data_IF_241717383155
#
_entry.id   IF_241717383155
#
_cell.length_a   1.000
_cell.length_b   1.000
_cell.length_c   1.000
_cell.angle_alpha   90.00
_cell.angle_beta   90.00
_cell.angle_gamma   90.00
#
_symmetry.space_group_name_H-M   'P 1'
#
loop_
_entity.id
_entity.type
_entity.pdbx_description
1 polymer ?
#
# COMPACT_ATOMS: atom_id res chain seq x y z
N UNK A 1 -3.71 28.28 11.68
CA UNK A 1 -2.73 26.71 11.81
C UNK A 1 -2.78 26.83 10.50
N UNK A 2 -1.72 26.51 9.90
CA UNK A 2 -0.93 26.01 8.45
C UNK A 2 -1.90 24.49 8.74
N UNK A 3 -2.95 24.09 7.93
CA UNK A 3 -3.06 22.85 7.52
C UNK A 3 -1.98 21.90 7.13
N UNK A 4 -2.02 20.77 7.98
CA UNK A 4 -0.64 19.95 7.72
C UNK A 4 -1.51 19.19 6.26
N UNK A 5 0.29 18.42 5.83
CA UNK A 5 -0.34 18.11 4.36
C UNK A 5 -0.20 16.18 4.82
N UNK A 6 -1.59 15.89 4.01
CA UNK A 6 -1.61 14.53 3.67
C UNK A 6 -0.52 14.00 2.65
N UNK A 7 -0.20 12.74 2.67
CA UNK A 7 0.96 11.64 2.41
C UNK A 7 0.24 10.49 1.72
N UNK A 8 0.32 10.04 0.99
CA UNK A 8 0.64 8.50 0.07
C UNK A 8 1.79 8.18 0.13
N UNK A 9 2.52 7.63 0.58
CA UNK A 9 4.36 7.14 0.47
C UNK A 9 4.12 6.04 0.24
N UNK A 10 5.65 5.76 -0.51
CA UNK A 10 5.90 4.63 -1.40
C UNK A 10 7.17 4.45 -1.36
N UNK A 11 8.02 3.35 -1.49
CA UNK A 11 9.19 3.25 -1.50
C UNK A 11 9.63 2.08 -2.96
N UNK A 12 10.14 3.10 -3.33
CA UNK A 12 10.52 2.57 -5.23
C UNK A 12 12.45 2.08 -5.22
N UNK A 13 12.76 1.09 -5.55
CA UNK A 13 13.78 0.53 -5.74
C UNK A 13 14.54 -0.44 -6.81
N UNK A 14 15.26 -0.70 -7.39
CA UNK A 14 15.66 -1.61 -8.49
C UNK A 14 14.96 -1.57 -9.85
N UNK A 15 15.11 -2.03 -10.96
CA UNK A 15 14.29 -1.70 -12.06
C UNK A 15 13.45 -2.64 -12.27
N UNK A 16 13.00 -3.77 -11.78
CA UNK A 16 11.65 -3.95 -11.91
C UNK A 16 10.68 -3.60 -12.61
N UNK A 17 10.30 -3.77 -14.06
CA UNK A 17 8.66 -3.36 -14.28
C UNK A 17 7.45 -3.18 -13.20
N UNK A 18 7.50 -4.37 -12.67
CA UNK A 18 6.03 -4.83 -11.82
C UNK A 18 6.15 -3.44 -11.12
N UNK A 19 7.09 -3.21 -9.74
CA UNK A 19 7.55 -1.95 -9.60
C UNK A 19 7.39 -0.67 -9.84
N UNK A 20 8.29 -0.72 -10.72
CA UNK A 20 8.67 0.91 -11.82
C UNK A 20 6.95 1.32 -12.72
N UNK A 21 6.54 0.23 -12.81
CA UNK A 21 5.19 1.23 -13.76
C UNK A 21 3.91 0.72 -12.83
N UNK A 22 4.05 0.06 -11.35
CA UNK A 22 2.75 0.62 -10.90
C UNK A 22 3.20 1.47 -9.77
N UNK A 23 4.32 2.00 -10.05
CA UNK A 23 4.63 3.24 -8.78
C UNK A 23 4.69 4.69 -9.87
N UNK A 24 4.29 4.56 -11.55
CA UNK A 24 3.57 5.27 -12.08
C UNK A 24 2.48 5.50 -12.43
N UNK A 25 1.70 4.16 -12.00
CA UNK A 25 0.48 4.02 -12.38
C UNK A 25 -0.45 4.71 -10.81
N UNK A 26 0.55 4.66 -9.76
CA UNK A 26 -0.34 5.25 -8.64
C UNK A 26 0.30 6.31 -8.39
N UNK A 27 1.03 7.25 -9.17
CA UNK A 27 1.24 8.58 -9.41
C UNK A 27 -0.15 9.30 -10.33
N UNK A 28 -0.53 8.52 -10.96
CA UNK A 28 -1.70 9.06 -12.03
C UNK A 28 -3.13 8.82 -11.25
N UNK A 29 -2.96 7.38 -10.37
CA UNK A 29 -3.93 7.35 -9.48
C UNK A 29 -4.56 7.93 -8.65
N UNK A 30 -3.10 8.02 -7.84
CA UNK A 30 -3.66 9.30 -6.82
C UNK A 30 -4.30 10.62 -6.91
N UNK A 31 -3.75 11.28 -8.44
CA UNK A 31 -4.46 12.48 -9.05
C UNK A 31 -6.07 12.49 -8.87
N UNK A 32 -6.95 11.58 -8.97
CA UNK A 32 -8.15 10.78 -9.32
C UNK A 32 -8.86 10.42 -7.88
N UNK A 33 -7.77 9.56 -6.97
CA UNK A 33 -8.30 8.78 -5.70
C UNK A 33 -8.32 9.93 -4.82
N UNK A 34 -7.10 10.86 -4.81
CA UNK A 34 -6.49 11.53 -3.60
C UNK A 34 -6.45 12.81 -3.69
N UNK A 35 -7.06 13.82 -4.94
CA UNK A 35 -7.03 15.36 -5.03
C UNK A 35 -6.40 16.10 -3.92
N UNK A 36 -6.64 15.78 -2.83
CA UNK A 36 -6.11 16.59 -1.61
C UNK A 36 -5.23 16.48 -1.17
N UNK A 37 -4.60 14.60 -1.42
CA UNK A 37 -3.26 14.64 -1.26
C UNK A 37 -2.00 14.40 -1.86
N UNK A 38 -0.76 14.53 -1.03
CA UNK A 38 0.63 14.26 -2.22
C UNK A 38 0.71 13.13 -2.22
N UNK A 39 1.27 12.57 -3.09
CA UNK A 39 1.52 11.04 -3.47
C UNK A 39 3.37 11.46 -3.62
N UNK A 40 4.44 10.69 -2.71
CA UNK A 40 5.53 10.94 -2.28
C UNK A 40 6.43 9.40 -2.72
N UNK A 41 7.36 9.45 -3.37
CA UNK A 41 8.21 8.44 -3.72
C UNK A 41 9.49 8.62 -3.45
N UNK A 42 9.58 7.59 -2.62
CA UNK A 42 11.25 7.46 -2.08
C UNK A 42 12.15 6.48 -2.98
N UNK A 43 12.94 6.91 -3.69
CA UNK A 43 13.39 6.54 -5.22
C UNK A 43 14.43 6.10 -5.01
N UNK A 44 15.34 4.78 -4.83
CA UNK A 44 16.78 4.45 -4.83
C UNK A 44 17.47 4.84 -6.37
N UNK A 45 18.57 5.13 -6.73
CA UNK A 45 19.25 5.49 -7.27
C UNK A 45 19.34 4.18 -8.47
N UNK A 46 19.05 3.17 -8.27
CA UNK A 46 18.57 1.91 -9.14
C UNK A 46 17.61 2.15 -10.33
N UNK A 47 16.62 2.86 -10.05
CA UNK A 47 15.24 2.96 -10.15
C UNK A 47 15.81 3.76 -12.08
N UNK A 48 15.08 3.41 -13.37
CA UNK A 48 15.57 3.73 -14.43
C UNK A 48 15.12 4.96 -14.25
N UNK A 49 15.24 6.17 -15.20
CA UNK A 49 15.18 7.64 -14.71
C UNK A 49 13.82 7.54 -15.86
N UNK A 50 13.78 7.36 -16.28
CA UNK A 50 12.31 7.35 -17.54
C UNK A 50 10.86 7.15 -16.36
N UNK A 51 11.16 6.48 -15.59
CA UNK A 51 9.95 6.10 -14.94
C UNK A 51 9.63 7.21 -13.75
N UNK A 52 10.98 7.27 -13.43
CA UNK A 52 11.27 8.84 -12.70
C UNK A 52 10.34 10.01 -12.79
N UNK A 53 10.68 10.35 -14.05
CA UNK A 53 10.34 10.95 -14.99
C UNK A 53 8.49 11.24 -15.31
N UNK A 54 8.47 10.14 -15.29
CA UNK A 54 7.01 9.99 -15.43
C UNK A 54 5.96 10.32 -13.94
N UNK A 55 6.68 9.46 -13.20
CA UNK A 55 6.09 9.88 -11.97
C UNK A 55 6.06 11.40 -11.63
N UNK A 56 6.92 12.19 -11.65
CA UNK A 56 7.15 13.61 -11.62
C UNK A 56 5.93 14.17 -12.48
N UNK A 57 5.80 13.51 -13.70
CA UNK A 57 4.62 14.21 -14.94
C UNK A 57 3.24 14.17 -14.29
N UNK A 58 3.30 13.11 -13.36
CA UNK A 58 1.56 13.13 -12.88
C UNK A 58 1.79 13.89 -11.75
N UNK A 59 2.83 15.06 -11.53
CA UNK A 59 3.05 15.77 -10.18
C UNK A 59 3.32 14.82 -8.87
N UNK A 60 3.44 13.76 -8.63
CA UNK A 60 4.14 13.27 -7.47
C UNK A 60 5.27 13.79 -7.11
N UNK A 61 6.18 13.68 -5.64
CA UNK A 61 6.51 14.28 -5.12
C UNK A 61 7.96 12.85 -5.11
N UNK A 62 8.80 13.13 -5.98
CA UNK A 62 10.08 12.33 -5.66
C UNK A 62 11.15 12.31 -4.78
N UNK A 63 11.44 11.89 -4.02
CA UNK A 63 12.51 12.08 -3.37
C UNK A 63 14.14 11.09 -3.35
N UNK A 64 15.40 11.24 -3.67
CA UNK A 64 16.21 10.87 -3.72
C UNK A 64 16.28 9.75 -2.88
N UNK A 65 17.20 8.50 -2.89
CA UNK A 65 17.75 8.34 -1.72
C UNK A 65 18.54 7.44 -2.22
N UNK A 66 19.76 7.10 -1.34
CA UNK A 66 21.15 6.26 -1.53
C UNK A 66 20.45 4.74 -0.45
N UNK A 67 20.63 3.88 -1.58
CA UNK A 67 20.61 2.40 -1.18
C UNK A 67 21.98 2.27 -0.82
N UNK A 68 22.03 1.34 -0.02
CA UNK A 68 23.23 0.77 0.76
C UNK A 68 23.31 -0.46 0.57
N UNK A 69 22.11 -1.55 1.12
CA UNK A 69 21.91 -2.82 1.17
C UNK A 69 20.85 -2.99 0.15
N UNK A 70 20.31 -4.64 -0.16
CA UNK A 70 19.25 -4.78 -0.79
C UNK A 70 17.80 -4.75 -0.25
N UNK A 71 17.64 -4.35 0.58
CA UNK A 71 16.49 -4.05 1.14
C UNK A 71 16.49 -2.44 2.37
N UNK A 72 17.30 -1.56 2.07
CA UNK A 72 17.63 -0.69 3.09
C UNK A 72 15.99 0.58 2.64
N UNK A 73 15.92 0.07 1.71
CA UNK A 73 14.29 0.88 0.38
C UNK A 73 13.05 0.56 1.58
N UNK A 74 12.85 -0.48 1.99
CA UNK A 74 11.54 -0.75 2.44
C UNK A 74 11.36 -0.12 3.59
N UNK A 75 11.91 0.62 4.30
CA UNK A 75 11.19 1.83 5.98
C UNK A 75 11.28 3.46 5.32
N UNK A 76 12.05 3.13 3.75
CA UNK A 76 11.57 5.05 3.84
C UNK A 76 10.15 5.49 3.47
N UNK A 77 9.26 4.91 3.81
CA UNK A 77 8.07 5.00 3.46
C UNK A 77 7.40 5.31 4.53
N UNK A 78 7.92 4.99 5.70
CA UNK A 78 8.01 5.19 6.71
C UNK A 78 8.48 7.09 7.54
N UNK A 79 9.16 7.54 6.82
CA UNK A 79 9.84 8.91 6.97
C UNK A 79 8.80 9.99 7.87
N UNK A 80 7.23 9.97 6.94
CA UNK A 80 6.53 10.91 7.19
C UNK A 80 5.90 11.02 8.75
N UNK A 81 6.37 9.43 9.15
CA UNK A 81 5.94 9.11 10.86
C UNK A 81 6.77 10.09 11.61
N UNK A 82 7.74 10.62 11.68
CA UNK A 82 8.44 11.95 12.08
C UNK A 82 8.43 12.99 12.18
N UNK A 83 7.38 13.69 10.87
CA UNK A 83 7.27 14.92 10.55
C UNK A 83 6.49 15.85 10.98
N UNK A 84 6.88 16.69 11.76
CA UNK A 84 5.28 17.68 12.55
C UNK A 84 4.38 18.27 11.02
N UNK A 85 5.14 18.01 9.95
CA UNK A 85 4.16 18.94 8.76
C UNK A 85 3.37 18.01 8.40
N UNK A 86 3.18 16.58 8.54
CA UNK A 86 2.78 15.98 8.08
C UNK A 86 1.27 15.74 9.13
N UNK A 87 0.06 15.66 8.37
CA UNK A 87 -1.16 15.66 9.05
C UNK A 87 -1.85 13.92 9.58
N UNK A 88 -1.90 13.88 8.01
CA UNK A 88 -2.15 12.00 7.72
C UNK A 88 -1.38 11.58 6.51
N UNK A 89 -1.04 9.90 6.71
CA UNK A 89 -0.18 9.19 5.66
C UNK A 89 -0.94 8.38 5.92
N UNK A 90 -0.46 7.71 4.60
CA UNK A 90 -0.81 6.02 4.06
C UNK A 90 0.38 5.64 3.51
N UNK A 91 0.88 4.29 3.85
CA UNK A 91 1.85 3.62 3.44
C UNK A 91 1.41 2.53 2.75
N UNK A 92 1.76 2.86 1.29
CA UNK A 92 1.09 1.80 -0.21
C UNK A 92 2.75 0.93 -0.44
N UNK A 93 2.27 -0.07 -1.25
CA UNK A 93 3.27 -0.96 -2.06
C UNK A 93 3.17 -0.31 -3.58
N UNK A 94 4.21 -0.10 -4.44
CA UNK A 94 4.23 0.31 -5.49
C UNK A 94 3.52 -0.49 -6.63
N UNK A 95 3.29 -2.29 -6.24
CA UNK A 95 3.17 -3.43 -6.90
C UNK A 95 1.67 -3.40 -6.70
N UNK A 96 1.40 -2.79 -5.69
CA UNK A 96 -0.48 -2.51 -5.60
C UNK A 96 -0.86 -0.94 -6.16
N UNK A 97 -2.41 -0.97 -6.44
CA UNK A 97 -3.05 0.02 -6.64
C UNK A 97 -3.88 0.69 -6.24
N UNK A 98 -4.05 2.31 -5.50
CA UNK A 98 -5.36 2.94 -5.22
C UNK A 98 -6.36 2.56 -6.14
N UNK A 99 -7.48 2.92 -5.17
CA UNK A 99 -8.40 2.26 -5.85
C UNK A 99 -9.76 3.05 -4.41
N UNK A 100 -10.75 3.40 -5.11
CA UNK A 100 -12.28 4.16 -4.77
C UNK A 100 -12.53 3.33 -3.44
N UNK A 101 -12.65 2.14 -3.41
CA UNK A 101 -12.44 1.28 -1.93
C UNK A 101 -11.82 1.43 -0.76
N UNK A 102 -10.71 1.34 -1.34
CA UNK A 102 -9.42 2.09 -0.35
C UNK A 102 -9.75 2.91 0.27
N UNK A 103 -9.64 4.24 -0.88
CA UNK A 103 -10.15 5.46 -0.49
C UNK A 103 -11.34 5.70 0.62
N UNK A 104 -12.16 5.34 0.58
CA UNK A 104 -13.67 4.93 1.52
C UNK A 104 -12.98 4.65 2.84
N UNK A 105 -12.37 3.82 2.89
CA UNK A 105 -11.89 2.72 4.03
C UNK A 105 -11.03 4.10 4.81
N UNK A 106 -10.29 5.03 4.40
CA UNK A 106 -9.62 6.03 4.56
C UNK A 106 -10.87 7.19 5.12
N UNK A 107 -11.41 7.54 4.45
CA UNK A 107 -12.05 8.45 4.73
C UNK A 107 -12.83 8.32 6.05
N UNK A 108 -13.58 7.13 5.78
CA UNK A 108 -14.07 6.55 7.67
C UNK A 108 -13.11 6.27 8.62
N UNK A 109 -11.92 5.88 8.62
CA UNK A 109 -10.70 6.14 9.76
C UNK A 109 -10.76 7.88 10.15
N UNK A 110 -10.47 8.58 9.00
CA UNK A 110 -10.07 10.14 9.19
C UNK A 110 -11.30 10.77 9.58
N UNK A 111 -12.60 9.96 9.80
CA UNK A 111 -13.71 10.89 10.81
C UNK A 111 -13.56 10.24 12.13
N UNK A 112 -12.88 8.88 12.63
CA UNK A 112 -12.61 8.89 13.86
C UNK A 112 -11.67 9.62 13.97
N UNK A 113 -11.58 9.00 15.94
CA UNK A 113 -10.62 9.37 17.15
C UNK A 113 -9.14 8.56 16.99
N UNK A 114 -9.15 7.41 15.71
CA UNK A 114 -8.00 7.30 15.87
C UNK A 114 -6.59 7.58 14.96
N UNK A 115 -5.78 6.99 16.20
CA UNK A 115 -4.03 7.12 15.24
C UNK A 115 -3.75 6.67 14.35
N UNK A 116 -4.56 5.31 14.16
CA UNK A 116 -4.06 4.76 12.99
C UNK A 116 -5.08 3.90 12.13
N UNK A 117 -4.66 3.66 11.00
CA UNK A 117 -5.27 2.93 10.25
C UNK A 117 -4.88 1.20 9.44
N UNK A 118 -5.66 0.12 9.69
CA UNK A 118 -4.94 -0.90 9.49
C UNK A 118 -6.05 -1.72 7.90
N UNK A 119 -5.61 -2.12 7.11
CA UNK A 119 -5.70 -2.64 5.95
C UNK A 119 -5.58 -4.10 6.01
N UNK A 120 -6.53 -4.74 5.14
CA UNK A 120 -6.33 -6.20 5.13
C UNK A 120 -7.05 -6.81 4.04
N UNK A 121 -6.67 -7.46 3.14
CA UNK A 121 -7.80 -7.91 1.97
C UNK A 121 -7.61 -9.10 1.84
N UNK A 122 -6.77 -10.33 1.99
CA UNK A 122 -6.62 -11.25 1.67
C UNK A 122 -5.94 -12.20 2.87
N UNK A 123 -6.20 -13.52 2.69
CA UNK A 123 -5.97 -14.29 3.92
C UNK A 123 -4.46 -14.34 3.70
N UNK A 124 -3.52 -13.97 3.20
CA UNK A 124 -1.95 -14.28 3.76
C UNK A 124 -1.65 -13.42 3.83
N UNK A 125 -2.50 -11.60 4.28
CA UNK A 125 -2.52 -10.61 5.56
C UNK A 125 -2.39 -10.83 6.69
N UNK A 126 -1.24 -11.92 7.34
CA UNK A 126 -0.79 -12.34 8.25
C UNK A 126 -0.28 -11.47 8.96
N UNK A 127 0.46 -10.63 8.57
CA UNK A 127 0.97 -9.31 9.86
C UNK A 127 -0.03 -8.68 10.38
N UNK A 128 0.80 -8.25 11.78
CA UNK A 128 -0.60 -7.47 12.26
C UNK A 128 -0.51 -5.84 11.60
N UNK A 129 0.64 -5.68 11.34
CA UNK A 129 0.64 -4.43 10.45
C UNK A 129 0.89 -4.88 9.06
N UNK A 130 0.54 -4.31 8.44
CA UNK A 130 1.03 -4.29 6.75
C UNK A 130 1.55 -4.00 6.36
N UNK A 131 3.03 -3.14 5.82
CA UNK A 131 4.03 -2.37 5.61
C UNK A 131 3.30 -1.00 4.54
N UNK A 132 2.83 -1.63 3.81
CA UNK A 132 1.88 -1.55 2.48
C UNK A 132 0.44 -1.15 2.77
N UNK A 133 0.27 -1.59 3.66
CA UNK A 133 -1.84 -1.62 4.30
C UNK A 133 -1.74 -0.76 5.11
N UNK A 134 -1.29 0.74 5.54
CA UNK A 134 -1.57 1.25 6.76
C UNK A 134 -1.43 2.81 6.78
N UNK A 135 -2.35 3.19 7.98
CA UNK A 135 -2.18 4.92 7.56
C UNK A 135 -1.81 5.51 9.29
N UNK A 136 -1.59 6.49 9.38
CA UNK A 136 -1.39 7.33 10.53
C UNK A 136 -2.27 8.90 10.64
N UNK A 137 -2.74 9.46 11.36
CA UNK A 137 -2.81 10.38 11.94
C UNK A 137 -1.57 10.76 12.76
N UNK A 138 -0.62 11.10 12.57
CA UNK A 138 0.55 12.16 12.98
C UNK A 138 -0.04 12.94 14.36
N UNK A 139 -0.99 13.79 13.90
CA UNK A 139 -1.62 14.64 15.38
C UNK A 139 -1.93 14.07 16.43
N UNK A 140 -2.73 13.10 16.22
CA UNK A 140 -3.21 12.34 17.33
C UNK A 140 -1.77 11.59 18.11
N UNK A 141 -1.35 10.50 17.03
CA UNK A 141 0.07 9.77 16.91
C UNK A 141 1.06 10.69 18.13
N UNK A 142 1.35 11.70 17.66
CA UNK A 142 2.33 12.68 18.42
C UNK A 142 1.81 13.20 19.82
N UNK A 143 0.60 13.16 19.78
CA UNK A 143 -0.23 14.13 20.78
C UNK A 143 -0.41 13.13 22.04
N UNK A 144 -0.31 11.43 21.63
CA UNK A 144 -0.57 10.49 22.39
C UNK A 144 0.80 9.66 23.33
N UNK A 145 1.72 9.49 21.79
CA UNK A 145 3.16 8.55 22.05
C UNK A 145 4.07 9.41 22.04
N UNK A 146 4.15 10.64 21.03
CA UNK A 146 5.21 11.05 21.31
C UNK A 146 5.92 11.18 19.44
N UNK A 147 7.14 11.67 18.82
CA UNK A 147 7.44 11.16 18.05
C UNK A 147 7.81 9.99 17.87
N UNK A 148 7.51 9.29 17.19
CA UNK A 148 8.88 7.86 16.53
C UNK A 148 9.28 7.81 15.22
N UNK A 149 11.00 7.68 15.01
CA UNK A 149 10.96 7.56 13.89
C UNK A 149 11.76 6.09 13.75
N UNK A 150 10.89 5.45 12.65
CA UNK A 150 11.11 4.38 12.27
C UNK A 150 12.63 4.03 10.69
N UNK A 151 12.56 5.32 10.02
CA UNK A 151 13.34 4.91 9.15
C UNK A 151 15.00 4.79 9.00
N UNK A 152 15.53 4.73 10.15
CA UNK A 152 17.23 4.50 10.48
C UNK A 152 16.90 3.03 11.06
N UNK A 153 15.69 2.43 10.96
CA UNK A 153 16.29 0.38 11.35
C UNK A 153 16.96 -0.25 10.16
N UNK A 154 17.45 -0.84 10.08
CA UNK A 154 18.04 -1.80 9.34
C UNK A 154 17.66 -2.36 8.55
N UNK A 155 16.93 -2.78 7.44
CA UNK A 155 16.36 -3.58 6.74
C UNK A 155 17.75 -4.07 6.21
N UNK A 156 17.49 -5.39 6.12
CA UNK A 156 18.45 -6.45 5.97
C UNK A 156 17.80 -7.68 5.16
N UNK A 157 16.77 -7.73 5.61
CA UNK A 157 16.15 -9.10 5.19
C UNK A 157 14.65 -8.69 4.51
N UNK A 158 13.96 -9.78 3.86
CA UNK A 158 12.65 -9.26 2.99
C UNK A 158 11.54 -8.76 3.83
N UNK A 159 11.54 -9.07 5.10
CA UNK A 159 10.21 -8.64 5.95
C UNK A 159 10.59 -7.80 7.17
N UNK A 160 11.98 -6.98 7.36
CA UNK A 160 12.31 -6.23 8.12
C UNK A 160 11.24 -5.33 8.25
N UNK A 161 10.59 -4.84 6.94
CA UNK A 161 9.56 -3.40 7.54
C UNK A 161 8.43 -4.33 8.30
N UNK A 162 7.98 -5.19 8.53
CA UNK A 162 6.73 -5.97 9.38
C UNK A 162 7.55 -5.97 10.44
N UNK A 163 8.67 -6.95 10.63
CA UNK A 163 8.39 -7.00 11.74
C UNK A 163 9.23 -5.81 12.71
N UNK A 164 10.06 -4.66 12.13
CA UNK A 164 9.91 -3.13 12.39
C UNK A 164 8.53 -2.79 13.17
N UNK A 165 7.42 -3.07 11.91
CA UNK A 165 6.40 -2.24 13.01
C UNK A 165 5.41 -3.24 13.77
N UNK A 166 5.98 -4.28 13.94
CA UNK A 166 5.33 -4.97 14.83
C UNK A 166 5.83 -4.78 16.36
N UNK A 167 6.90 -4.86 16.16
CA UNK A 167 7.89 -4.57 16.92
C UNK A 167 7.45 -3.08 18.06
N UNK A 168 7.90 -2.09 17.26
CA UNK A 168 7.92 -0.60 17.42
C UNK A 168 6.84 -0.06 17.46
N UNK A 169 5.66 0.00 16.04
CA UNK A 169 4.67 0.30 16.46
C UNK A 169 3.51 -0.40 16.37
N UNK A 170 3.40 -1.20 16.88
CA UNK A 170 2.09 -1.56 17.25
C UNK A 170 1.91 -1.91 18.18
N UNK A 171 2.83 -1.86 19.45
CA UNK A 171 2.66 -1.27 20.90
C UNK A 171 2.20 -0.16 21.28
N UNK A 172 2.36 0.57 20.44
CA UNK A 172 1.73 1.54 20.71
C UNK A 172 -0.25 2.01 20.43
N UNK A 173 -0.41 1.73 19.29
CA UNK A 173 -1.04 1.70 18.32
C UNK A 173 -2.67 0.41 18.52
N UNK A 174 -1.85 -0.75 19.02
CA UNK A 174 -3.06 -1.94 19.46
C UNK A 174 -4.23 -1.76 20.25
N UNK A 175 -4.53 -0.57 20.76
CA UNK A 175 -5.75 -0.03 21.56
C UNK A 175 -6.24 1.69 20.73
N UNK A 176 -5.41 2.08 19.61
CA UNK A 176 -5.56 3.28 19.00
C UNK A 176 -5.42 3.35 17.16
N UNK A 177 -6.27 2.47 16.61
CA UNK A 177 -6.62 2.30 15.55
C UNK A 177 -7.77 1.64 15.18
N UNK A 178 -8.43 1.69 13.54
CA UNK A 178 -9.19 1.03 13.04
C UNK A 178 -8.49 0.23 12.31
N UNK A 179 -9.79 -1.00 11.97
CA UNK A 179 -8.81 -1.70 10.99
C UNK A 179 -10.15 -2.45 9.80
N UNK A 180 -9.58 -2.15 9.10
CA UNK A 180 -10.47 -2.37 7.83
C UNK A 180 -10.15 -3.90 7.11
N UNK A 181 -10.98 -4.48 7.30
CA UNK A 181 -10.54 -6.10 7.05
C UNK A 181 -11.57 -7.27 6.02
N UNK A 182 -11.56 -7.60 5.16
CA UNK A 182 -12.31 -8.38 4.19
C UNK A 182 -12.50 -9.83 5.23
N UNK A 183 -10.98 -10.52 5.73
CA UNK A 183 -11.07 -11.80 5.90
C UNK A 183 -11.24 -12.59 7.57
N UNK A 184 -11.95 -11.33 8.28
CA UNK A 184 -12.10 -10.97 9.29
C UNK A 184 -10.87 -11.49 10.29
N UNK A 185 -9.55 -11.11 10.39
CA UNK A 185 -8.57 -11.22 10.71
C UNK A 185 -8.75 -10.72 12.59
N UNK A 186 -9.76 -10.52 13.23
CA UNK A 186 -9.55 -10.02 14.27
C UNK A 186 -8.81 -10.90 15.28
N UNK A 187 -8.83 -11.65 15.18
CA UNK A 187 -8.12 -12.96 15.86
C UNK A 187 -6.40 -12.25 15.83
N UNK A 188 -6.19 -11.53 14.88
CA UNK A 188 -4.74 -11.06 14.67
C UNK A 188 -4.08 -10.02 15.81
N UNK A 189 -5.33 -9.60 15.40
CA UNK A 189 -5.13 -7.77 15.85
C UNK A 189 -6.03 -7.73 17.47
N UNK A 190 -6.68 -9.04 17.95
CA UNK A 190 -7.74 -9.09 19.00
C UNK A 190 -8.12 -7.95 19.01
N UNK A 191 -9.00 -7.40 18.17
CA UNK A 191 -9.81 -6.19 18.17
C UNK A 191 -10.79 -6.13 17.17
N UNK A 192 -12.42 -6.16 16.97
CA UNK A 192 -13.17 -6.02 16.15
C UNK A 192 -12.75 -5.23 15.11
N UNK A 193 -12.95 -5.71 13.75
CA UNK A 193 -13.10 -5.33 12.42
C UNK A 193 -13.85 -5.14 11.71
N UNK A 194 -13.98 -3.83 10.34
CA UNK A 194 -14.98 -3.72 10.11
C UNK A 194 -14.29 -4.28 8.84
N UNK A 195 -15.53 -4.27 8.49
CA UNK A 195 -16.11 -5.32 7.00
C UNK A 195 -15.52 -4.51 5.90
N UNK A 196 -14.78 -4.77 5.00
CA UNK A 196 -14.05 -4.27 3.82
C UNK A 196 -15.30 -5.05 2.72
N UNK A 197 -16.32 -3.69 1.86
CA UNK A 197 -17.11 -4.94 1.46
C UNK A 197 -16.71 -6.08 0.26
N UNK A 198 -17.48 -6.44 -0.37
CA UNK A 198 -17.58 -7.82 -1.08
C UNK A 198 -16.13 -8.15 -2.00
N UNK A 199 -14.89 -7.36 -2.03
CA UNK A 199 -13.55 -7.87 -3.10
C UNK A 199 -12.70 -8.44 -2.47
N UNK A 200 -11.54 -9.61 -3.11
CA UNK A 200 -10.95 -10.13 -2.62
C UNK A 200 -9.68 -9.38 -2.60
N UNK A 201 -9.56 -8.50 -3.60
CA UNK A 201 -8.21 -7.81 -3.45
C UNK A 201 -8.43 -6.08 -3.14
N UNK A 202 -7.77 -6.04 -2.05
CA UNK A 202 -8.23 -4.14 -1.66
C UNK A 202 -7.67 -3.42 -2.78
N UNK A 203 -6.00 -3.62 -2.56
CA UNK A 203 -5.39 -2.95 -3.52
C UNK A 203 -4.35 -3.48 -4.64
N UNK A 204 -4.57 -4.12 -4.76
CA UNK A 204 -4.07 -5.73 -6.43
C UNK A 204 -4.85 -4.89 -7.61
N UNK A 205 -4.53 -3.91 -8.55
CA UNK A 205 -5.25 -3.82 -9.94
C UNK A 205 -4.63 -5.32 -10.83
N UNK A 206 -5.18 -4.81 -11.96
CA UNK A 206 -5.12 -6.22 -12.75
C UNK A 206 -4.44 -5.25 -14.22
N UNK A 207 -3.41 -5.60 -14.84
CA UNK A 207 -3.33 -4.98 -15.60
C UNK A 207 -1.62 -5.21 -16.13
N UNK A 208 -0.92 -3.68 -15.97
CA UNK A 208 0.82 -3.70 -16.38
C UNK A 208 1.66 -4.46 -15.08
N UNK A 209 2.23 -5.19 -15.82
CA UNK A 209 3.08 -5.63 -14.84
C UNK A 209 2.42 -7.07 -14.21
N UNK A 210 1.66 -7.62 -14.23
CA UNK A 210 0.83 -8.54 -13.52
C UNK A 210 1.39 -9.69 -14.91
N UNK A 211 1.10 -9.86 -15.53
CA UNK A 211 1.91 -10.55 -17.03
C UNK A 211 3.17 -11.05 -16.61
N UNK A 212 3.98 -10.87 -15.59
CA UNK A 212 5.14 -11.51 -15.50
C UNK A 212 5.09 -12.52 -14.70
N UNK A 213 3.99 -12.17 -13.26
CA UNK A 213 3.32 -13.70 -12.88
C UNK A 213 1.94 -14.30 -12.87
N UNK A 214 1.68 -13.92 -13.86
CA UNK A 214 0.35 -14.84 -14.38
C UNK A 214 0.71 -15.44 -15.83
N UNK A 215 -0.12 -16.90 -15.39
CA UNK A 215 -0.13 -17.34 -16.84
C UNK A 215 -0.68 -16.51 -18.24
N UNK A 216 -0.20 -16.80 -19.20
CA UNK A 216 -0.79 -16.26 -20.13
C UNK A 216 -2.31 -15.52 -20.43
N UNK A 217 -2.67 -17.14 -20.32
CA UNK A 217 -4.32 -17.33 -20.08
C UNK A 217 -5.00 -16.83 -19.64
N UNK A 218 -4.77 -16.80 -18.45
CA UNK A 218 -5.39 -16.14 -17.03
C UNK A 218 -5.29 -14.81 -17.12
N UNK A 219 -3.92 -14.03 -17.39
CA UNK A 219 -3.91 -12.52 -17.76
C UNK A 219 -4.98 -12.06 -19.07
N UNK A 220 -4.56 -12.92 -20.11
CA UNK A 220 -5.71 -12.71 -20.92
C UNK A 220 -6.76 -12.39 -20.76
N UNK A 221 -7.31 -13.20 -19.92
CA UNK A 221 -8.80 -13.30 -19.59
C UNK A 221 -9.21 -12.39 -18.57
N UNK A 222 -8.37 -11.75 -17.97
CA UNK A 222 -8.07 -10.40 -16.73
C UNK A 222 -8.16 -9.51 -17.69
N UNK A 223 -7.24 -9.38 -18.89
CA UNK A 223 -7.65 -7.89 -19.80
C UNK A 223 -9.18 -8.29 -20.42
N UNK A 224 -9.35 -8.87 -20.78
CA UNK A 224 -11.21 -9.09 -21.37
C UNK A 224 -12.01 -8.36 -20.28
N UNK A 225 -12.20 -8.99 -18.72
CA UNK A 225 -12.74 -8.36 -18.15
C UNK A 225 -12.76 -7.08 -17.24
N UNK A 226 -11.08 -6.71 -17.58
CA UNK A 226 -10.93 -5.72 -17.07
C UNK A 226 -10.27 -4.69 -18.43
N UNK A 227 -10.49 -3.79 -19.07
CA UNK A 227 -9.58 -3.40 -19.86
C UNK A 227 -8.94 -2.39 -19.21
N UNK A 228 -7.96 -1.89 -19.86
CA UNK A 228 -6.62 -1.16 -19.44
C UNK A 228 -7.45 0.42 -19.52
N UNK A 229 -7.75 1.13 -18.28
CA UNK A 229 -8.01 2.47 -17.94
C UNK A 229 -8.92 2.51 -17.63
N UNK A 230 -9.76 0.93 -17.39
CA UNK A 230 -10.72 1.17 -16.00
C UNK A 230 -10.85 1.22 -14.87
N UNK A 231 -11.21 2.08 -13.92
CA UNK A 231 -11.57 2.00 -12.43
C UNK A 231 -11.27 0.47 -12.07
N UNK A 232 -10.45 0.14 -11.30
CA UNK A 232 -10.42 -0.99 -10.33
C UNK A 232 -11.53 -1.07 -8.97
N UNK A 233 -12.55 -0.59 -9.56
CA UNK A 233 -13.82 -0.19 -8.58
C UNK A 233 -14.59 -1.87 -8.65
N UNK A 234 -14.71 -1.98 -7.73
CA UNK A 234 -15.10 -3.82 -7.95
C UNK A 234 -15.76 -4.83 -8.98
N UNK A 235 -15.12 -5.62 -8.46
CA UNK A 235 -15.55 -6.50 -9.68
C UNK A 235 -17.38 -6.54 -10.01
N UNK A 236 -18.08 -6.22 -10.61
CA UNK A 236 -19.14 -6.08 -11.22
C UNK A 236 -19.78 -7.24 -10.54
N UNK A 237 -21.14 -6.70 -9.82
CA UNK A 237 -22.29 -7.58 -8.88
C UNK A 237 -22.39 -8.87 -9.78
N UNK A 238 -22.30 -8.77 -10.88
CA UNK A 238 -22.68 -9.26 -12.19
C UNK A 238 -21.87 -10.94 -12.55
N UNK A 239 -20.88 -10.81 -12.35
CA UNK A 239 -19.58 -11.84 -12.44
C UNK A 239 -20.03 -12.96 -11.78
N UNK A 240 -19.78 -14.12 -12.20
CA UNK A 240 -20.71 -15.46 -11.05
C UNK A 240 -19.56 -15.41 -10.00
N UNK A 241 -19.85 -15.31 -9.08
CA UNK A 241 -19.41 -15.47 -8.12
C UNK A 241 -18.03 -16.35 -7.90
N UNK A 242 -18.29 -17.71 -8.48
CA UNK A 242 -17.32 -18.79 -8.72
C UNK A 242 -16.08 -18.22 -9.72
N UNK A 243 -16.05 -17.35 -10.61
CA UNK A 243 -14.64 -16.86 -10.99
C UNK A 243 -14.41 -15.64 -10.47
N UNK A 244 -14.62 -14.69 -9.75
CA UNK A 244 -14.43 -13.78 -9.06
C UNK A 244 -13.19 -14.11 -7.94
N UNK A 245 -13.95 -15.26 -6.49
CA UNK A 245 -13.05 -15.99 -5.88
C UNK A 245 -11.59 -16.39 -6.19
N UNK A 246 -12.27 -17.15 -7.98
CA UNK A 246 -11.37 -18.06 -8.17
C UNK A 246 -10.06 -17.13 -8.96
N UNK A 247 -10.17 -16.48 -9.14
CA UNK A 247 -9.49 -15.90 -9.84
C UNK A 247 -8.92 -14.52 -8.85
N UNK A 248 -9.19 -14.17 -7.93
CA UNK A 248 -8.56 -13.90 -7.01
C UNK A 248 -7.99 -14.14 -6.05
N UNK A 249 -8.03 -15.56 -5.64
CA UNK A 249 -7.11 -16.31 -4.88
C UNK A 249 -6.16 -16.96 -5.56
N UNK A 250 -6.34 -17.15 -7.30
CA UNK A 250 -5.17 -17.38 -7.74
C UNK A 250 -4.37 -16.62 -8.25
N UNK A 251 -4.61 -15.14 -8.22
CA UNK A 251 -3.58 -13.91 -7.87
C UNK A 251 -3.18 -13.74 -6.66
N UNK A 252 -3.59 -14.42 -5.63
CA UNK A 252 -3.11 -14.00 -4.36
C UNK A 252 -2.20 -15.24 -4.16
N UNK A 253 -2.21 -16.60 -4.65
CA UNK A 253 -1.55 -17.68 -4.56
C UNK A 253 -0.23 -17.26 -5.44
N UNK A 254 -0.54 -16.82 -6.50
CA UNK A 254 0.70 -16.57 -7.33
C UNK A 254 1.35 -15.70 -6.56
N UNK A 255 1.28 -14.49 -6.68
CA UNK A 255 1.21 -13.28 -6.09
C UNK A 255 3.08 -13.45 -5.07
N UNK A 256 2.05 -14.41 -3.88
CA UNK A 256 2.47 -14.87 -2.61
C UNK A 256 3.37 -16.19 -2.43
N UNK A 257 3.14 -16.60 -3.63
CA UNK A 257 4.04 -18.29 -3.73
C UNK A 257 5.08 -17.99 -4.52
N UNK A 258 4.92 -17.19 -5.17
CA UNK A 258 5.96 -17.08 -6.70
C UNK A 258 7.72 -16.15 -5.45
N UNK A 259 8.57 -16.83 -5.83
CA UNK A 259 9.61 -15.68 -5.66
C UNK A 259 9.67 -13.98 -5.56
N UNK A 260 10.14 -13.47 -4.90
CA UNK A 260 10.02 -12.02 -4.70
C UNK A 260 10.61 -11.84 -5.81
N UNK A 261 10.81 -10.71 -6.91
CA UNK A 261 11.98 -10.80 -7.88
C UNK A 261 13.29 -9.68 -7.24
N UNK A 262 12.40 -9.86 -5.87
CA UNK A 262 13.58 -9.12 -4.45
C UNK A 262 15.00 -10.06 -4.01
N UNK A 263 14.35 -11.11 -4.79
CA UNK A 263 15.60 -11.90 -4.18
C UNK A 263 16.97 -11.70 -5.47
#
# INVERSE_FOLDING_TARGET
MELGMNLITFSLFGDNPLYCQGAVENANLARVIYPEWTARFYVAQDVPEDYIKEIEDYGAEVVRCEKKNSYDGLNWRFRPLSSLKVHYWISRDADSRLSWRERNAVDEWMESDKAAHLLRDCHNHGFTIMAGMFGINNKLFHERYGVLNLDNANANYREADQTLLQDKLWPLIKHDHVCHDHWRNSEIIGQPTYQLGDHVHFNKAYGVGLEYYLKEDVYRQLKEIYPEGQDTRPFPDHLPMDHGIFVGQIIDCLLYTSPSPRD
#
